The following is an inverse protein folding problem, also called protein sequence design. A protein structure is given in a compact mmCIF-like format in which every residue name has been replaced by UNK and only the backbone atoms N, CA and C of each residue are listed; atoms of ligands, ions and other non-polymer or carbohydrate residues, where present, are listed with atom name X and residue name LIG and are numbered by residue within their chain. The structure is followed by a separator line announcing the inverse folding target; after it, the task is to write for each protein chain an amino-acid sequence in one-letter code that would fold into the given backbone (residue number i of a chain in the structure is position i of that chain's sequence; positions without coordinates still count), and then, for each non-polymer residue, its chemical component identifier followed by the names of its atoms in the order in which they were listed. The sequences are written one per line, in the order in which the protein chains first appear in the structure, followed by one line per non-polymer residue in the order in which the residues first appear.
data_IF_243344276812
#
_entry.id   IF_243344276812
#
_cell.length_a   1.000
_cell.length_b   1.000
_cell.length_c   1.000
_cell.angle_alpha   90.00
_cell.angle_beta   90.00
_cell.angle_gamma   90.00
#
_symmetry.space_group_name_H-M   'P 1'
#
loop_
_entity.id
_entity.type
_entity.pdbx_description
1 polymer ?
#
# COMPACT_ATOMS: atom_id res chain seq x y z
N UNK A 1 66.12 -62.95 0.65
CA UNK A 1 66.50 -61.91 2.51
C UNK A 1 66.34 -61.00 1.90
N UNK A 2 65.05 -59.60 3.01
CA UNK A 2 64.30 -60.42 4.11
C UNK A 2 63.56 -59.59 4.26
N UNK A 3 62.25 -60.45 5.42
CA UNK A 3 60.63 -59.25 5.44
C UNK A 3 60.78 -58.17 6.21
N UNK A 4 59.80 -57.27 6.53
CA UNK A 4 59.72 -56.27 7.23
C UNK A 4 58.44 -55.30 7.07
N UNK A 5 57.15 -55.95 7.86
CA UNK A 5 56.63 -55.57 8.27
C UNK A 5 56.24 -54.17 9.10
N UNK A 6 55.53 -53.45 9.55
CA UNK A 6 55.28 -52.25 10.40
C UNK A 6 54.42 -51.75 10.11
N UNK A 7 52.82 -52.35 10.60
CA UNK A 7 51.55 -51.32 10.83
C UNK A 7 51.30 -50.71 11.78
N UNK A 8 51.08 -49.32 12.40
CA UNK A 8 50.88 -48.93 13.00
C UNK A 8 49.52 -47.94 13.15
N UNK A 9 48.67 -48.35 13.29
CA UNK A 9 46.94 -47.48 13.50
C UNK A 9 47.39 -46.70 14.33
N UNK A 10 46.93 -45.35 13.96
CA UNK A 10 46.08 -44.47 14.92
C UNK A 10 44.95 -43.67 14.37
N UNK A 11 44.02 -44.22 14.20
CA UNK A 11 42.50 -43.56 14.55
C UNK A 11 42.43 -42.14 14.36
N UNK A 12 41.23 -41.73 13.85
CA UNK A 12 40.74 -40.03 14.08
C UNK A 12 41.34 -38.54 13.45
N UNK A 13 40.67 -37.48 12.76
CA UNK A 13 39.62 -37.93 12.95
C UNK A 13 38.90 -36.86 11.28
N UNK A 14 38.03 -37.23 10.93
CA UNK A 14 36.65 -36.00 10.25
C UNK A 14 37.85 -34.49 9.75
N UNK A 15 36.82 -34.20 8.41
CA UNK A 15 35.94 -33.93 8.42
C UNK A 15 35.78 -33.91 6.54
N UNK A 16 34.84 -35.07 5.89
CA UNK A 16 34.24 -34.84 4.06
C UNK A 16 33.34 -33.65 4.26
N UNK A 17 34.29 -32.84 3.65
CA UNK A 17 33.78 -31.33 3.27
C UNK A 17 33.04 -31.71 2.07
N UNK A 18 31.99 -31.74 2.54
CA UNK A 18 30.29 -31.22 1.53
C UNK A 18 30.44 -30.10 1.28
N UNK A 19 31.12 -30.54 -0.42
CA UNK A 19 30.06 -29.49 -0.62
C UNK A 19 28.76 -29.45 -1.26
N UNK A 20 28.55 -28.35 -0.34
CA UNK A 20 27.24 -28.27 -0.21
C UNK A 20 26.92 -27.03 -1.27
N UNK A 21 26.71 -27.14 -2.57
CA UNK A 21 26.18 -26.24 -3.87
C UNK A 21 25.31 -25.47 -2.94
N UNK A 22 25.65 -24.11 -2.21
CA UNK A 22 24.45 -23.27 -1.98
C UNK A 22 24.57 -22.71 -3.43
N UNK A 23 23.19 -23.26 -4.33
CA UNK A 23 22.69 -22.81 -5.15
C UNK A 23 22.17 -21.54 -4.51
N UNK A 24 22.59 -20.43 -4.50
CA UNK A 24 22.08 -19.08 -4.78
C UNK A 24 20.66 -19.31 -6.01
N UNK A 25 19.64 -20.47 -5.73
CA UNK A 25 18.42 -19.99 -6.16
C UNK A 25 18.36 -18.32 -6.66
N UNK A 26 18.16 -18.21 -7.83
CA UNK A 26 18.01 -16.70 -8.24
C UNK A 26 16.34 -16.75 -7.81
N UNK A 27 16.02 -15.59 -6.68
CA UNK A 27 15.35 -15.28 -6.21
C UNK A 27 14.36 -14.94 -7.51
N UNK A 28 13.18 -15.42 -7.61
CA UNK A 28 12.82 -14.96 -8.89
C UNK A 28 11.72 -13.75 -8.62
N UNK A 29 12.31 -12.89 -8.62
CA UNK A 29 11.94 -10.94 -8.71
C UNK A 29 10.80 -11.44 -9.42
N UNK A 30 8.98 -11.31 -8.63
CA UNK A 30 7.73 -11.05 -9.67
C UNK A 30 7.92 -9.89 -10.45
N UNK A 31 7.74 -10.78 -11.82
CA UNK A 31 7.85 -10.04 -13.09
C UNK A 31 6.94 -9.04 -12.82
N UNK A 32 7.42 -7.37 -12.52
CA UNK A 32 6.12 -6.52 -12.13
C UNK A 32 5.45 -6.41 -13.68
N UNK A 33 4.47 -6.38 -13.57
CA UNK A 33 3.10 -6.51 -14.44
C UNK A 33 2.43 -4.96 -14.71
N UNK A 34 2.44 -4.19 -15.78
CA UNK A 34 1.22 -3.51 -15.81
C UNK A 34 0.03 -3.85 -15.32
N UNK A 35 -1.04 -3.10 -14.44
CA UNK A 35 -2.13 -3.20 -13.66
C UNK A 35 -3.37 -2.65 -14.13
N UNK A 36 -4.52 -3.38 -14.91
CA UNK A 36 -5.43 -2.30 -15.48
C UNK A 36 -6.44 -2.46 -13.99
N UNK A 37 -6.81 -0.85 -14.66
CA UNK A 37 -7.77 -0.86 -13.24
C UNK A 37 -9.28 -0.86 -13.51
N UNK A 38 -9.98 -2.12 -13.01
CA UNK A 38 -11.32 -2.25 -13.34
C UNK A 38 -12.13 -1.01 -13.75
N UNK A 39 -12.32 0.36 -12.81
CA UNK A 39 -13.24 1.27 -13.19
C UNK A 39 -11.86 2.57 -13.23
N UNK A 40 -11.75 2.96 -14.41
CA UNK A 40 -11.33 4.06 -14.57
C UNK A 40 -11.65 5.45 -14.29
N UNK A 41 -11.04 6.72 -13.95
CA UNK A 41 -11.47 7.66 -13.27
C UNK A 41 -12.95 8.46 -14.30
N UNK A 42 -14.13 9.07 -13.79
CA UNK A 42 -15.17 9.21 -14.34
C UNK A 42 -14.72 11.12 -15.07
N UNK A 43 -15.51 11.20 -15.69
CA UNK A 43 -15.19 12.26 -16.83
C UNK A 43 -15.31 13.74 -15.93
N UNK A 44 -16.51 13.23 -15.12
CA UNK A 44 -16.40 14.52 -13.60
C UNK A 44 -14.98 14.67 -12.79
N UNK A 45 -14.24 13.47 -13.16
CA UNK A 45 -13.04 13.77 -12.06
C UNK A 45 -11.44 14.17 -12.86
N UNK A 46 -11.93 14.69 -14.10
CA UNK A 46 -11.24 15.34 -15.09
C UNK A 46 -9.85 16.94 -13.99
N UNK A 47 -10.72 17.42 -13.67
CA UNK A 47 -9.82 18.83 -12.55
C UNK A 47 -9.08 17.67 -11.72
N UNK A 48 -9.24 16.42 -10.66
CA UNK A 48 -8.50 15.74 -10.51
C UNK A 48 -7.27 15.48 -11.26
N UNK A 49 -7.02 14.88 -12.18
CA UNK A 49 -6.33 14.69 -12.92
C UNK A 49 -5.26 15.90 -13.54
N UNK A 50 -5.93 16.93 -13.71
CA UNK A 50 -5.36 18.47 -14.23
C UNK A 50 -4.53 18.95 -12.73
N UNK A 51 -5.38 19.02 -11.64
CA UNK A 51 -4.99 19.13 -10.32
C UNK A 51 -3.16 18.48 -10.36
N UNK A 52 -3.18 16.93 -10.95
CA UNK A 52 -2.16 16.28 -9.56
C UNK A 52 -1.17 16.59 -10.89
N UNK A 53 -1.83 16.12 -12.41
CA UNK A 53 -0.28 17.05 -13.56
C UNK A 53 -0.13 17.64 -13.32
N UNK A 54 -0.17 19.03 -12.45
CA UNK A 54 0.44 20.24 -12.44
C UNK A 54 1.27 20.30 -10.95
N UNK A 55 1.45 19.28 -10.41
CA UNK A 55 1.91 19.26 -8.98
C UNK A 55 3.68 18.54 -9.38
N UNK A 56 4.25 18.98 -8.67
CA UNK A 56 5.73 17.57 -8.46
C UNK A 56 5.27 16.47 -8.17
N UNK A 57 5.57 15.78 -8.81
CA UNK A 57 4.79 13.91 -9.20
C UNK A 57 6.34 13.55 -8.42
N UNK A 58 5.84 12.33 -7.50
CA UNK A 58 7.63 11.56 -7.05
C UNK A 58 8.12 10.77 -8.39
N UNK A 59 9.07 11.06 -8.50
CA UNK A 59 10.15 10.42 -9.92
C UNK A 59 9.63 9.07 -10.34
N UNK A 60 8.71 8.45 -9.39
CA UNK A 60 8.02 7.09 -9.55
C UNK A 60 7.29 6.78 -10.17
N UNK A 61 6.68 8.04 -10.00
CA UNK A 61 5.25 7.89 -10.34
C UNK A 61 4.48 8.45 -12.06
N UNK A 62 4.20 7.55 -12.73
CA UNK A 62 4.07 8.35 -14.15
C UNK A 62 2.81 9.32 -14.28
N UNK A 63 2.83 10.04 -15.04
CA UNK A 63 1.39 10.95 -14.74
C UNK A 63 0.52 10.32 -15.53
N UNK A 64 -0.78 10.32 -13.95
CA UNK A 64 -2.02 10.07 -14.36
C UNK A 64 -2.73 10.36 -15.40
N UNK A 65 -3.90 9.09 -16.26
CA UNK A 65 -4.60 10.04 -17.16
C UNK A 65 -5.99 9.32 -16.54
N UNK A 66 -7.14 10.10 -17.08
CA UNK A 66 -8.69 9.08 -16.31
C UNK A 66 -8.36 7.92 -16.40
N UNK A 67 -8.19 7.45 -17.84
CA UNK A 67 -7.89 5.69 -17.45
C UNK A 67 -7.02 4.69 -16.82
N UNK A 68 -5.76 5.72 -16.37
CA UNK A 68 -4.72 5.05 -15.15
C UNK A 68 -5.17 5.47 -13.74
N UNK A 69 -5.79 6.63 -13.60
CA UNK A 69 -6.19 6.29 -12.31
C UNK A 69 -7.46 6.29 -11.94
N UNK A 70 -8.07 5.58 -10.32
CA UNK A 70 -8.98 5.32 -9.95
C UNK A 70 -9.15 6.33 -8.79
N UNK A 71 -10.64 7.04 -8.83
CA UNK A 71 -11.01 8.07 -7.74
C UNK A 71 -12.05 7.32 -6.50
N UNK A 72 -11.31 7.16 -5.22
CA UNK A 72 -12.07 6.53 -4.42
C UNK A 72 -13.24 7.34 -3.38
N UNK A 73 -12.43 8.52 -3.36
CA UNK A 73 -13.72 9.10 -2.77
C UNK A 73 -13.75 10.56 -3.13
N UNK A 74 -14.74 11.75 -3.18
CA UNK A 74 -14.93 12.93 -3.90
C UNK A 74 -16.07 13.59 -3.30
N UNK A 75 -15.73 14.65 -2.91
CA UNK A 75 -16.97 15.79 -2.44
C UNK A 75 -17.40 16.23 -3.48
N UNK A 76 -17.04 16.01 -4.62
CA UNK A 76 -17.55 16.79 -6.28
C UNK A 76 -16.26 17.99 -6.66
N UNK A 77 -15.68 18.62 -6.00
CA UNK A 77 -15.10 19.51 -6.59
C UNK A 77 -13.79 20.18 -5.66
N UNK A 78 -13.67 20.16 -4.10
CA UNK A 78 -13.07 20.50 -3.74
C UNK A 78 -11.50 19.31 -3.03
N UNK A 79 -12.40 18.25 -2.90
CA UNK A 79 -12.12 17.30 -2.26
C UNK A 79 -11.56 16.04 -2.59
N UNK A 80 -10.68 15.24 -2.60
CA UNK A 80 -10.39 13.49 -3.64
C UNK A 80 -9.49 12.94 -2.94
N UNK A 81 -9.66 11.34 -2.77
CA UNK A 81 -8.45 10.54 -2.90
C UNK A 81 -8.85 9.72 -3.56
N UNK A 82 -7.44 9.78 -5.00
CA UNK A 82 -7.17 8.81 -6.49
C UNK A 82 -6.08 8.16 -5.71
N UNK A 83 -6.34 7.39 -6.62
CA UNK A 83 -4.83 6.19 -7.09
C UNK A 83 -4.57 5.91 -8.23
N UNK A 84 -3.51 5.70 -8.91
CA UNK A 84 -2.93 4.44 -9.98
C UNK A 84 -1.90 3.85 -9.88
N UNK A 85 -1.95 2.60 -10.26
CA UNK A 85 -0.95 1.84 -10.21
C UNK A 85 0.17 1.94 -11.02
N UNK A 86 1.80 2.13 -10.35
CA UNK A 86 2.52 2.19 -11.37
C UNK A 86 2.92 0.68 -11.89
N UNK A 87 2.94 -0.69 -11.14
CA UNK A 87 2.72 -1.64 -11.91
C UNK A 87 2.28 -2.34 -10.52
N UNK A 88 2.38 -3.86 -10.67
CA UNK A 88 1.45 -5.01 -9.60
C UNK A 88 1.94 -5.02 -7.91
N UNK A 89 3.37 -4.02 -7.89
CA UNK A 89 3.76 -3.74 -6.85
C UNK A 89 3.82 -2.30 -6.13
N UNK A 90 3.96 -1.08 -7.51
CA UNK A 90 3.81 -0.29 -6.63
C UNK A 90 2.77 0.59 -6.96
N UNK A 91 2.17 1.63 -6.12
CA UNK A 91 1.26 2.91 -5.92
C UNK A 91 1.46 3.29 -6.00
N UNK A 92 0.82 4.86 -7.07
CA UNK A 92 0.96 6.19 -6.79
C UNK A 92 -0.58 6.84 -6.37
N UNK A 93 -0.42 7.31 -5.02
CA UNK A 93 -1.84 8.08 -4.28
C UNK A 93 -1.91 9.42 -4.33
N UNK A 94 -2.86 10.41 -4.39
CA UNK A 94 -2.80 11.18 -4.21
C UNK A 94 -3.83 12.07 -2.77
N UNK A 95 -4.00 12.62 -2.05
CA UNK A 95 -4.99 13.40 -1.40
C UNK A 95 -4.95 14.69 -1.75
N UNK A 96 -6.11 15.25 -1.56
CA UNK A 96 -6.37 16.24 -2.28
C UNK A 96 -7.66 17.13 -0.75
N UNK A 97 -7.18 17.75 0.02
CA UNK A 97 -7.61 18.25 1.06
C UNK A 97 -8.79 19.56 0.85
N UNK A 98 -8.28 20.45 -0.27
CA UNK A 98 -8.33 21.61 -0.68
C UNK A 98 -8.13 21.37 -1.86
N UNK A 99 -9.24 21.95 -2.95
CA UNK A 99 -7.74 21.43 -4.38
C UNK A 99 -7.27 23.16 -4.81
N UNK A 100 -7.97 24.28 -3.89
CA UNK A 100 -6.75 25.79 -4.45
C UNK A 100 -6.07 26.20 -3.14
N UNK A 101 -5.87 25.08 -2.21
CA UNK A 101 -5.22 25.09 -1.22
C UNK A 101 -4.08 23.98 -1.21
N UNK A 102 -2.73 24.39 -0.44
CA UNK A 102 -1.75 23.20 -0.40
C UNK A 102 -2.52 22.87 1.21
N UNK A 103 -2.43 21.14 1.40
CA UNK A 103 -1.33 20.29 1.25
C UNK A 103 -2.63 19.21 0.25
N UNK A 104 -2.28 19.44 -1.37
CA UNK A 104 -2.48 18.50 -1.54
C UNK A 104 -0.95 17.93 -1.94
N UNK A 105 -1.02 16.64 -1.49
CA UNK A 105 0.50 15.69 -1.72
C UNK A 105 0.06 14.42 -2.08
N UNK A 106 1.43 14.08 -2.94
CA UNK A 106 1.02 12.71 -3.95
C UNK A 106 2.23 12.02 -3.50
N UNK A 107 1.81 10.57 -2.74
CA UNK A 107 2.65 9.72 -2.38
C UNK A 107 3.08 8.70 -3.29
N UNK A 108 4.22 7.89 -3.61
CA UNK A 108 4.36 6.40 -3.87
C UNK A 108 4.81 5.79 -2.44
N UNK A 109 3.80 4.76 -2.70
CA UNK A 109 4.15 3.52 -1.91
C UNK A 109 4.25 2.00 -2.48
N UNK A 110 4.82 1.13 -1.58
CA UNK A 110 4.83 -0.23 -2.10
C UNK A 110 3.64 -0.62 -1.89
N UNK A 111 2.70 -1.58 -2.30
CA UNK A 111 1.59 -2.58 -1.68
C UNK A 111 1.54 -2.94 -0.72
N UNK A 112 3.01 -3.55 -0.30
CA UNK A 112 2.80 -4.55 0.77
C UNK A 112 3.23 -3.34 2.23
N UNK A 113 3.69 -2.12 2.03
CA UNK A 113 3.74 -1.17 3.13
C UNK A 113 2.71 -0.69 3.52
N UNK A 114 1.54 -0.44 2.54
CA UNK A 114 -0.37 0.02 2.35
C UNK A 114 -0.51 -0.91 3.62
N UNK A 115 -0.33 -2.47 2.92
CA UNK A 115 -0.92 -3.20 4.05
C UNK A 115 -0.61 -3.80 4.96
N UNK A 116 0.39 -3.35 5.76
CA UNK A 116 1.20 -3.28 6.96
C UNK A 116 1.69 -1.64 7.78
N UNK A 117 1.63 -1.05 7.09
CA UNK A 117 2.01 0.67 7.88
C UNK A 117 0.43 1.07 8.60
N UNK A 118 0.67 1.66 9.52
CA UNK A 118 -0.56 3.10 9.47
C UNK A 118 -0.72 3.30 8.89
N UNK A 119 -2.12 3.82 8.71
CA UNK A 119 -2.15 4.84 7.36
C UNK A 119 -1.98 6.13 7.60
N UNK A 120 -1.33 7.07 7.16
CA UNK A 120 -0.72 8.16 7.40
C UNK A 120 -2.21 9.52 7.10
N UNK A 121 -2.46 10.48 7.79
CA UNK A 121 -2.66 11.85 7.52
C UNK A 121 -2.36 12.69 6.49
N UNK A 122 -3.62 13.03 5.91
CA UNK A 122 -2.94 14.25 4.94
C UNK A 122 -2.50 15.14 5.32
N UNK A 123 -3.73 15.92 6.43
CA UNK A 123 -3.08 16.95 7.12
C UNK A 123 -3.26 16.34 8.89
N UNK A 124 -2.48 17.10 9.88
CA UNK A 124 -2.57 17.07 11.13
C UNK A 124 -3.35 17.74 11.94
N UNK A 125 -3.28 18.90 11.68
CA UNK A 125 -3.91 20.34 12.11
C UNK A 125 -5.58 19.88 12.63
N UNK A 126 -5.32 19.88 13.97
CA UNK A 126 -6.16 19.79 14.74
C UNK A 126 -7.43 20.33 14.52
N UNK A 127 -8.74 20.11 14.57
CA UNK A 127 -10.18 20.04 14.05
C UNK A 127 -10.66 20.57 12.88
N UNK A 128 -9.39 20.14 11.77
CA UNK A 128 -9.41 20.07 10.62
C UNK A 128 -9.83 18.69 9.90
N UNK A 129 -10.62 18.51 8.88
CA UNK A 129 -11.02 17.28 8.04
C UNK A 129 -9.77 16.95 7.16
N UNK A 130 -9.23 15.43 7.42
CA UNK A 130 -8.34 14.84 6.49
C UNK A 130 -8.77 14.00 5.82
N UNK A 131 -7.79 12.80 4.92
CA UNK A 131 -8.05 11.39 4.36
C UNK A 131 -7.33 11.06 4.78
N UNK A 132 -6.79 9.62 4.77
CA UNK A 132 -6.65 8.47 5.19
C UNK A 132 -6.40 7.55 3.98
N UNK A 133 -5.51 6.70 3.39
CA UNK A 133 -5.60 5.90 2.64
C UNK A 133 -4.15 4.56 2.93
N UNK A 134 -5.23 3.68 2.49
CA UNK A 134 -4.87 2.01 3.10
C UNK A 134 -4.83 0.92 2.21
N UNK A 135 -4.49 -0.24 2.27
CA UNK A 135 -5.21 -1.73 1.55
C UNK A 135 -4.89 -3.09 2.62
N UNK A 136 -5.78 -3.30 1.91
CA UNK A 136 -6.45 -5.18 2.60
C UNK A 136 -6.13 -5.77 1.57
N UNK A 137 -4.93 -7.17 2.13
CA UNK A 137 -4.70 -8.44 1.20
C UNK A 137 -5.97 -9.10 0.82
N UNK A 138 -6.90 -9.43 -0.38
CA UNK A 138 -7.81 -10.15 -0.89
C UNK A 138 -9.26 -9.14 -1.45
N UNK A 139 -10.04 -9.83 -1.99
CA UNK A 139 -11.38 -9.01 -1.69
C UNK A 139 -12.13 -8.63 -0.32
N UNK A 140 -12.33 -7.29 -0.07
CA UNK A 140 -12.98 -6.82 0.98
C UNK A 140 -14.09 -6.26 0.76
N UNK A 141 -15.03 -6.80 1.34
CA UNK A 141 -16.60 -5.92 0.65
C UNK A 141 -17.21 -4.90 1.54
N UNK A 142 -16.72 -4.77 2.76
CA UNK A 142 -17.12 -3.81 4.21
C UNK A 142 -15.93 -3.74 4.73
N UNK A 143 -16.07 -2.52 5.17
CA UNK A 143 -14.46 -2.24 6.69
C UNK A 143 -15.65 -1.84 7.63
N UNK A 144 -15.84 -2.31 8.75
CA UNK A 144 -16.10 -1.59 9.80
C UNK A 144 -15.14 -1.27 10.52
N UNK A 145 -15.89 0.06 11.44
CA UNK A 145 -14.69 1.39 11.99
C UNK A 145 -15.75 0.76 13.24
N UNK A 146 -14.45 1.05 14.17
CA UNK A 146 -14.57 0.59 15.74
C UNK A 146 -13.24 1.76 16.54
N UNK A 147 -14.04 1.98 18.03
CA UNK A 147 -12.69 3.72 18.61
C UNK A 147 -13.61 4.62 18.13
N UNK A 148 -13.92 5.30 18.08
CA UNK A 148 -13.89 6.83 17.58
C UNK A 148 -14.45 7.44 16.15
N UNK A 149 -15.92 6.73 15.60
CA UNK A 149 -16.65 6.37 14.38
C UNK A 149 -17.25 7.98 14.35
N UNK A 150 -17.19 8.43 15.54
CA UNK A 150 -18.14 10.29 15.31
C UNK A 150 -16.97 11.13 15.02
N UNK A 151 -15.67 10.97 14.76
CA UNK A 151 -15.06 11.44 13.78
C UNK A 151 -15.13 11.14 12.50
N UNK A 152 -15.70 10.21 11.98
CA UNK A 152 -16.04 9.93 10.26
C UNK A 152 -16.97 10.48 10.02
N UNK A 153 -16.37 11.55 8.55
CA UNK A 153 -17.22 12.22 7.79
C UNK A 153 -17.53 12.22 6.46
N UNK A 154 -17.30 10.56 6.26
CA UNK A 154 -17.67 9.83 4.80
C UNK A 154 -17.72 8.30 5.33
N UNK A 155 -18.39 7.47 4.89
CA UNK A 155 -18.10 6.14 4.97
C UNK A 155 -17.14 5.64 4.14
N UNK A 156 -16.25 4.46 4.67
CA UNK A 156 -14.99 3.99 4.20
C UNK A 156 -15.42 3.71 2.73
N UNK A 157 -14.73 4.19 1.50
CA UNK A 157 -14.71 3.83 0.30
C UNK A 157 -13.55 3.12 -0.30
N UNK A 158 -14.01 1.88 -1.07
CA UNK A 158 -13.16 0.39 -1.27
C UNK A 158 -13.05 0.59 -2.83
N UNK A 159 -12.03 -0.08 -3.28
CA UNK A 159 -11.81 -0.59 -4.47
C UNK A 159 -10.94 -1.90 -4.20
N UNK A 160 -11.50 -2.98 -5.07
CA UNK A 160 -10.44 -4.48 -5.51
C UNK A 160 -9.87 -4.00 -6.64
N UNK A 161 -8.73 -4.38 -6.96
CA UNK A 161 -7.51 -4.29 -8.00
C UNK A 161 -7.48 -6.13 -8.11
N UNK A 162 -6.71 -6.48 -9.47
CA UNK A 162 -6.34 -7.73 -9.29
C UNK A 162 -4.77 -7.49 -9.76
N UNK A 163 -3.80 -7.65 -9.40
CA UNK A 163 -2.38 -7.09 -9.89
C UNK A 163 -1.76 -8.32 -10.25
N UNK A 164 -2.83 -9.64 -10.59
CA UNK A 164 -2.48 -10.51 -11.46
C UNK A 164 -1.71 -11.74 -10.72
N UNK A 165 -1.74 -12.74 -11.37
CA UNK A 165 -1.80 -14.24 -10.62
C UNK A 165 -2.33 -14.70 -9.28
N UNK A 166 -3.82 -13.88 -9.58
CA UNK A 166 -4.51 -14.11 -8.23
C UNK A 166 -4.21 -13.46 -7.26
N UNK A 167 -3.61 -12.37 -7.10
CA UNK A 167 -3.13 -11.41 -5.99
C UNK A 167 -3.76 -10.48 -5.93
N UNK A 168 -5.25 -10.46 -5.39
CA UNK A 168 -6.04 -9.23 -4.85
C UNK A 168 -5.48 -8.18 -3.98
N UNK A 169 -6.14 -7.06 -4.03
CA UNK A 169 -6.08 -6.13 -3.42
C UNK A 169 -6.67 -4.77 -3.00
N UNK A 170 -7.66 -4.47 -1.90
CA UNK A 170 -8.69 -3.77 -1.78
C UNK A 170 -7.91 -2.43 -1.08
N UNK A 171 -7.79 -1.47 -1.48
CA UNK A 171 -7.37 -0.18 -1.34
C UNK A 171 -8.66 0.61 -0.55
N UNK A 172 -8.64 1.03 0.65
CA UNK A 172 -9.86 1.95 1.30
C UNK A 172 -9.28 3.06 1.44
N UNK A 173 -10.27 3.81 1.28
CA UNK A 173 -9.93 5.34 1.70
C UNK A 173 -10.94 5.98 2.69
N UNK A 174 -11.00 7.05 3.83
CA UNK A 174 -12.02 7.36 4.35
C UNK A 174 -11.54 8.82 5.09
N UNK A 175 -12.51 9.28 5.32
CA UNK A 175 -12.68 10.74 5.55
C UNK A 175 -12.87 11.09 7.06
N UNK A 176 -12.33 11.93 7.54
CA UNK A 176 -12.19 12.11 8.99
C UNK A 176 -11.94 13.39 9.35
N UNK A 177 -12.34 13.74 10.73
CA UNK A 177 -12.16 15.19 11.25
C UNK A 177 -10.91 14.66 12.69
N UNK A 178 -10.48 15.69 12.22
CA UNK A 178 -9.12 15.08 13.44
C UNK A 178 -9.58 16.18 14.54
N UNK A 179 -9.98 15.29 15.99
CA UNK A 179 -9.78 15.94 16.95
C UNK A 179 -9.44 17.13 17.42
N UNK A 180 -10.20 18.53 18.11
CA UNK A 180 -10.12 19.75 18.18
C UNK A 180 -9.44 19.40 19.70
N UNK A 181 -9.25 18.48 20.32
CA UNK A 181 -8.21 18.80 21.87
C UNK A 181 -7.65 18.22 21.11
N UNK A 182 -6.47 17.70 20.47
CA UNK A 182 -4.95 17.85 19.65
C UNK A 182 -4.81 16.45 20.74
N UNK A 183 -5.66 15.22 21.40
CA UNK A 183 -6.46 13.75 21.49
C UNK A 183 -5.59 13.27 20.25
N UNK A 184 -4.96 11.88 20.03
CA UNK A 184 -4.73 11.36 18.83
C UNK A 184 -6.33 11.01 19.01
N UNK A 185 -6.53 10.59 17.27
CA UNK A 185 -7.79 10.07 17.16
C UNK A 185 -7.82 8.57 17.45
N UNK A 186 -8.73 7.74 17.88
CA UNK A 186 -8.49 6.26 18.02
C UNK A 186 -9.68 5.32 16.88
N UNK A 187 -8.98 5.63 15.61
CA UNK A 187 -9.82 4.50 15.13
C UNK A 187 -8.83 3.31 14.35
N UNK A 188 -10.02 2.54 14.21
CA UNK A 188 -9.98 0.97 14.06
C UNK A 188 -10.45 0.52 13.00
N UNK A 189 -9.92 0.14 11.77
CA UNK A 189 -10.45 -0.43 10.66
C UNK A 189 -10.53 -1.94 10.61
N UNK A 190 -11.65 -2.66 10.80
CA UNK A 190 -11.86 -3.95 11.13
C UNK A 190 -12.58 -4.80 9.47
N UNK A 191 -11.60 -5.99 9.23
CA UNK A 191 -12.45 -6.55 7.83
C UNK A 191 -13.36 -7.42 8.89
N UNK A 192 -14.54 -8.01 7.96
CA UNK A 192 -15.49 -8.94 8.48
C UNK A 192 -14.48 -10.22 9.06
N UNK A 193 -13.75 -10.97 8.08
CA UNK A 193 -12.83 -12.18 8.56
C UNK A 193 -11.60 -11.77 8.92
N UNK A 194 -11.29 -10.82 9.25
CA UNK A 194 -9.64 -10.78 9.99
C UNK A 194 -9.66 -9.71 10.84
N UNK A 195 -8.22 -9.52 11.04
CA UNK A 195 -8.13 -8.51 12.50
C UNK A 195 -7.81 -7.00 12.17
N UNK A 196 -8.64 -6.17 13.44
CA UNK A 196 -8.51 -4.86 13.33
C UNK A 196 -7.41 -4.28 13.13
N UNK A 197 -7.23 -3.49 12.34
CA UNK A 197 -6.09 -2.41 11.71
C UNK A 197 -5.64 -1.06 12.28
N UNK A 198 -4.89 -0.62 13.34
CA UNK A 198 -5.25 0.95 13.37
C UNK A 198 -5.16 1.63 12.43
N UNK A 199 -5.75 2.60 12.24
CA UNK A 199 -6.58 3.98 11.45
C UNK A 199 -5.44 4.76 11.41
N UNK A 200 -5.65 5.42 12.71
CA UNK A 200 -4.91 6.38 13.49
C UNK A 200 -3.90 6.65 14.70
#
# INVERSE_FOLDING_TARGET
MGRGFGVLCSTVALVTVLAAATACEPVLVPARRPVLLPEPAPASAQWIVDLVAALNLPPQCPEPTRSTMTVLDTDGQDRAVAFWMVDSLDVCYAIINHRDVAPTTIWFAAVEDLLTRTPMPADTTAGLDSYAFTAYRGRVAQIEVSGDPDHLVSPVRLRTIDLGAADLVTFAAYHYRIPATGRPLSLSLCTPTGACRDAH
#
